data_IF_854207826027
#
_entry.id   IF_854207826027
#
_cell.length_a   1.000
_cell.length_b   1.000
_cell.length_c   1.000
_cell.angle_alpha   90.00
_cell.angle_beta   90.00
_cell.angle_gamma   90.00
#
_symmetry.space_group_name_H-M   'P 1'
#
loop_
_entity.id
_entity.type
_entity.pdbx_description
1 polymer ?
#
# COMPACT_ATOMS: atom_id res chain seq x y z
N UNK A 1 -0.24 -12.46 -21.21
CA UNK A 1 0.94 -12.74 -20.11
C UNK A 1 1.71 -11.90 -19.45
N UNK A 2 2.24 -11.40 -20.69
CA UNK A 2 2.96 -9.84 -20.26
C UNK A 2 2.55 -8.68 -19.21
N UNK A 3 1.29 -8.74 -19.86
CA UNK A 3 0.36 -7.59 -18.89
C UNK A 3 -0.03 -8.45 -17.92
N UNK A 4 0.16 -9.62 -17.39
CA UNK A 4 0.04 -9.81 -16.51
C UNK A 4 1.43 -9.62 -15.60
N UNK A 5 2.45 -10.08 -16.24
CA UNK A 5 3.57 -9.71 -15.84
C UNK A 5 3.84 -8.26 -15.32
N UNK A 6 3.30 -7.45 -16.29
CA UNK A 6 3.06 -5.97 -15.47
C UNK A 6 2.80 -5.62 -14.10
N UNK A 7 1.67 -6.32 -14.28
CA UNK A 7 0.76 -6.26 -12.87
C UNK A 7 1.82 -7.09 -12.27
N UNK A 8 2.46 -7.81 -11.80
CA UNK A 8 2.99 -8.27 -10.88
C UNK A 8 4.20 -7.70 -10.39
N UNK A 9 4.97 -6.89 -11.75
CA UNK A 9 5.84 -6.11 -11.44
C UNK A 9 5.57 -5.15 -10.62
N UNK A 10 4.75 -3.98 -10.71
CA UNK A 10 4.17 -3.11 -10.79
C UNK A 10 3.62 -3.35 -8.84
N UNK A 11 3.03 -4.47 -8.78
CA UNK A 11 2.55 -5.01 -7.53
C UNK A 11 4.13 -5.16 -6.38
N UNK A 12 4.64 -5.76 -7.06
CA UNK A 12 6.02 -6.62 -6.40
C UNK A 12 6.96 -5.31 -5.70
N UNK A 13 7.19 -3.80 -6.92
CA UNK A 13 7.73 -3.05 -6.82
C UNK A 13 7.04 -2.03 -5.62
N UNK A 14 5.89 -1.81 -5.78
CA UNK A 14 4.96 -1.42 -4.52
C UNK A 14 5.74 -1.93 -3.24
N UNK A 15 4.96 -3.14 -3.16
CA UNK A 15 5.45 -3.76 -2.07
C UNK A 15 6.76 -3.56 -1.27
N UNK A 16 7.87 -4.00 -2.00
CA UNK A 16 8.89 -4.03 -1.69
C UNK A 16 9.21 -2.77 -1.47
N UNK A 17 9.11 -1.54 -1.56
CA UNK A 17 9.14 -0.46 -1.61
C UNK A 17 8.80 -0.18 0.57
N UNK A 18 7.45 -0.48 0.65
CA UNK A 18 6.74 -1.18 1.75
C UNK A 18 7.46 -1.61 2.69
N UNK A 19 7.87 -3.13 2.15
CA UNK A 19 8.91 -4.20 2.96
C UNK A 19 10.21 -3.33 3.69
N UNK A 20 10.66 -2.30 2.27
CA UNK A 20 12.19 -2.35 2.98
C UNK A 20 12.00 -1.32 4.11
N UNK A 21 11.07 -0.62 4.02
CA UNK A 21 10.58 0.45 5.36
C UNK A 21 10.80 -0.50 6.92
N UNK A 22 9.96 -1.40 6.59
CA UNK A 22 10.02 -2.88 7.48
C UNK A 22 11.13 -3.38 7.85
N UNK A 23 11.84 -3.47 7.09
CA UNK A 23 12.81 -4.91 6.99
C UNK A 23 14.00 -3.69 7.64
N UNK A 24 14.33 -2.56 7.51
CA UNK A 24 14.97 -2.11 8.15
C UNK A 24 15.08 -1.37 9.59
N UNK A 25 14.13 -2.50 9.95
CA UNK A 25 13.76 -1.90 11.42
C UNK A 25 13.81 -3.24 12.00
N UNK A 26 13.65 -4.36 11.67
CA UNK A 26 13.33 -5.84 12.11
C UNK A 26 13.87 -6.11 12.91
N UNK A 27 15.17 -5.65 13.18
CA UNK A 27 16.36 -5.85 14.39
C UNK A 27 15.44 -5.50 15.54
N UNK A 28 13.94 -4.74 15.70
CA UNK A 28 13.83 -4.04 16.68
C UNK A 28 12.56 -4.85 16.55
N UNK A 29 12.40 -6.00 17.92
CA UNK A 29 11.01 -6.66 17.90
C UNK A 29 9.74 -5.38 18.32
N UNK A 30 9.88 -4.45 19.21
CA UNK A 30 9.28 -3.46 19.57
C UNK A 30 8.81 -2.68 17.85
N UNK A 31 9.53 -2.01 17.40
CA UNK A 31 9.19 -0.96 16.31
C UNK A 31 8.53 -1.49 15.32
N UNK A 32 9.02 -3.09 15.28
CA UNK A 32 7.74 -3.56 14.54
C UNK A 32 6.42 -3.35 14.78
N UNK A 33 6.33 -3.97 16.25
CA UNK A 33 4.71 -3.49 16.56
C UNK A 33 3.67 -2.32 16.64
N UNK A 34 4.97 -1.49 16.53
CA UNK A 34 4.91 0.24 16.01
C UNK A 34 4.27 0.34 14.96
N UNK A 35 4.72 -0.41 14.04
CA UNK A 35 4.78 -0.34 12.27
C UNK A 35 3.46 -1.14 11.97
N UNK A 36 2.83 -1.84 12.98
CA UNK A 36 1.57 -2.42 13.13
C UNK A 36 0.51 -1.18 13.33
N UNK A 37 0.79 -0.47 14.40
CA UNK A 37 0.33 -0.15 14.41
C UNK A 37 -0.21 1.39 13.89
N UNK A 38 1.15 1.93 13.62
CA UNK A 38 0.88 2.75 12.34
C UNK A 38 -0.04 2.97 11.31
N UNK A 39 0.40 1.52 10.79
CA UNK A 39 -0.43 0.74 9.62
C UNK A 39 -1.79 0.54 9.55
N UNK A 40 -2.44 0.29 10.95
CA UNK A 40 -3.30 0.40 11.60
C UNK A 40 -4.44 1.65 11.47
N UNK A 41 -3.80 2.54 12.28
CA UNK A 41 -3.76 4.15 12.11
C UNK A 41 -4.40 5.04 10.81
N UNK A 42 -3.33 4.36 10.05
CA UNK A 42 -2.87 5.12 8.76
C UNK A 42 -4.67 4.36 7.87
N UNK A 43 -4.92 3.02 8.00
CA UNK A 43 -6.02 2.48 7.26
C UNK A 43 -6.66 3.32 7.59
N UNK A 44 -7.35 3.69 8.53
CA UNK A 44 -8.36 4.14 9.84
C UNK A 44 -8.93 5.40 9.34
N UNK A 45 -7.40 6.53 9.00
CA UNK A 45 -7.79 7.31 8.25
C UNK A 45 -8.38 7.32 6.75
N UNK A 46 -8.30 6.17 6.16
CA UNK A 46 -8.83 6.24 4.90
C UNK A 46 -10.63 6.21 4.81
N UNK A 47 -11.17 6.80 3.40
CA UNK A 47 -12.62 6.41 3.39
C UNK A 47 -12.68 5.07 3.32
N UNK A 48 -14.09 4.23 3.29
CA UNK A 48 -14.71 2.92 3.51
C UNK A 48 -14.03 2.28 1.94
N UNK A 49 -14.10 3.29 1.02
CA UNK A 49 -13.70 3.09 -0.48
C UNK A 49 -12.18 2.72 -0.40
N UNK A 50 -11.57 4.17 0.03
CA UNK A 50 -9.81 4.14 -0.39
C UNK A 50 -9.14 2.99 0.55
N UNK A 51 -10.03 2.60 1.67
CA UNK A 51 -9.23 1.26 2.32
C UNK A 51 -9.34 0.52 1.67
N UNK A 52 -10.91 -0.06 1.35
CA UNK A 52 -11.06 -1.25 0.29
C UNK A 52 -10.30 -1.35 -1.29
N UNK A 53 -9.99 -0.41 -1.77
CA UNK A 53 -9.03 -0.14 -2.29
C UNK A 53 -7.19 -0.35 -2.33
N UNK A 54 -7.02 -0.23 -1.35
CA UNK A 54 -5.62 -0.18 -0.56
C UNK A 54 -5.54 -1.56 -0.50
N UNK A 55 -6.45 -2.42 0.60
CA UNK A 55 -6.58 -4.12 1.04
C UNK A 55 -6.32 -4.50 0.08
N UNK A 56 -7.39 -4.51 -1.17
CA UNK A 56 -7.39 -5.05 -2.18
C UNK A 56 -5.89 -5.57 -3.10
N UNK A 57 -5.76 -4.39 -3.13
CA UNK A 57 -4.42 -4.30 -3.98
C UNK A 57 -3.37 -4.81 -3.58
N UNK A 58 -2.99 -4.29 -1.73
CA UNK A 58 -1.28 -5.07 -1.55
C UNK A 58 -1.53 -5.81 -0.94
N UNK A 59 -2.86 -6.25 -0.17
CA UNK A 59 -3.65 -7.27 0.68
C UNK A 59 -3.91 -8.85 -0.09
N UNK A 60 -4.49 -8.49 -0.84
CA UNK A 60 -5.06 -9.51 -1.82
C UNK A 60 -4.62 -9.55 -3.29
N UNK A 61 -3.54 -8.64 -3.19
CA UNK A 61 -2.65 -8.62 -4.88
C UNK A 61 -3.92 -8.54 -5.82
N UNK A 62 -5.23 -7.70 -5.50
CA UNK A 62 -5.93 -8.11 -7.26
C UNK A 62 -4.99 -6.85 -8.37
N UNK A 63 -5.60 -7.13 -9.24
CA UNK A 63 -4.96 -6.29 -10.33
C UNK A 63 -6.08 -5.15 -10.71
N UNK A 64 -5.74 -4.49 -10.76
CA UNK A 64 -5.86 -2.72 -10.85
C UNK A 64 -7.50 -2.78 -11.42
N UNK A 65 -7.46 -3.66 -12.34
CA UNK A 65 -8.96 -3.87 -13.48
C UNK A 65 -9.46 -4.85 -12.59
N UNK A 66 -9.37 -5.30 -11.71
CA UNK A 66 -10.27 -5.99 -10.89
C UNK A 66 -11.32 -5.22 -9.61
N UNK A 67 -10.18 -3.86 -9.32
CA UNK A 67 -10.63 -3.62 -8.53
C UNK A 67 -11.61 -1.92 -8.95
N UNK A 68 -10.82 -2.08 -9.94
CA UNK A 68 -12.23 -1.34 -10.54
C UNK A 68 -13.71 -1.39 -10.88
N UNK A 69 -13.59 -2.77 -11.35
CA UNK A 69 -14.79 -3.12 -11.92
C UNK A 69 -15.74 -3.82 -10.18
N UNK A 70 -14.65 -3.57 -9.27
CA UNK A 70 -15.35 -3.62 -7.94
C UNK A 70 -16.03 -2.53 -8.04
N UNK A 71 -15.51 -1.59 -7.81
CA UNK A 71 -15.86 -0.12 -7.48
C UNK A 71 -16.58 0.36 -8.89
N UNK A 72 -16.78 -0.21 -9.85
CA UNK A 72 -17.39 0.75 -10.36
C UNK A 72 -17.09 1.93 -11.61
N UNK A 73 -15.48 2.12 -11.19
CA UNK A 73 -15.03 3.32 -12.40
C UNK A 73 -13.74 2.93 -12.78
N UNK A 74 -13.03 3.49 -13.48
CA UNK A 74 -11.87 3.51 -14.45
C UNK A 74 -10.70 2.76 -13.66
N UNK A 75 -9.70 2.05 -14.48
CA UNK A 75 -8.62 2.06 -13.91
C UNK A 75 -7.74 3.40 -13.33
N UNK A 76 -7.92 4.11 -14.59
CA UNK A 76 -6.80 5.60 -13.78
C UNK A 76 -7.24 6.21 -12.27
N UNK A 77 -8.58 5.99 -12.11
CA UNK A 77 -9.08 6.42 -10.54
C UNK A 77 -8.60 5.70 -9.73
N UNK A 78 -8.70 4.05 -9.81
CA UNK A 78 -7.96 3.19 -8.98
C UNK A 78 -6.23 3.58 -8.62
N UNK A 79 -5.56 4.06 -9.85
CA UNK A 79 -4.54 4.05 -10.00
C UNK A 79 -4.17 5.72 -9.27
N UNK A 80 -5.11 6.66 -9.31
CA UNK A 80 -4.80 7.90 -8.58
C UNK A 80 -5.06 7.87 -6.89
N UNK A 81 -5.81 6.72 -6.36
CA UNK A 81 -6.23 6.93 -5.09
C UNK A 81 -4.91 5.91 -4.83
N UNK A 82 -4.69 4.94 -5.10
CA UNK A 82 -3.94 4.42 -5.12
C UNK A 82 -2.42 4.94 -4.73
N UNK A 83 -2.00 6.07 -5.27
CA UNK A 83 -1.01 6.65 -5.69
C UNK A 83 -1.29 7.67 -4.21
N UNK A 84 -2.31 8.09 -4.12
CA UNK A 84 -2.44 9.49 -2.95
C UNK A 84 -2.44 8.65 -1.62
N UNK A 85 -2.94 7.01 -1.84
CA UNK A 85 -2.65 6.55 -0.67
C UNK A 85 -1.11 6.49 0.34
N UNK A 86 -0.46 5.97 -1.03
CA UNK A 86 0.57 5.24 -0.64
C UNK A 86 1.76 6.88 -0.05
N UNK A 87 1.55 7.42 -0.99
CA UNK A 87 1.98 8.95 -0.48
C UNK A 87 1.66 9.39 1.13
N UNK A 88 0.27 9.22 1.60
CA UNK A 88 0.25 9.62 2.73
C UNK A 88 0.60 8.37 3.14
N UNK A 89 0.45 6.87 3.32
CA UNK A 89 1.74 6.40 4.07
C UNK A 89 2.91 6.51 4.29
N UNK A 90 3.52 7.10 3.34
CA UNK A 90 5.08 7.04 3.43
C UNK A 90 5.16 8.46 4.18
N UNK A 91 4.35 9.46 3.89
CA UNK A 91 4.64 10.61 5.35
C UNK A 91 4.02 10.42 6.46
N UNK A 92 3.15 9.21 6.62
CA UNK A 92 2.69 9.09 7.98
C UNK A 92 4.43 8.31 9.11
N UNK A 93 4.88 7.26 7.82
CA UNK A 93 5.94 6.38 8.29
C UNK A 93 7.11 7.11 8.27
N UNK A 94 7.29 8.24 7.79
CA UNK A 94 8.57 9.27 7.69
C UNK A 94 8.27 9.96 9.18
N UNK A 95 7.28 10.50 9.24
CA UNK A 95 6.86 11.24 10.36
C UNK A 95 7.46 10.69 11.87
N UNK A 96 7.12 9.23 12.02
CA UNK A 96 6.93 8.19 12.93
C UNK A 96 8.90 7.85 12.88
N UNK A 97 9.46 7.89 11.92
CA UNK A 97 11.07 8.01 11.90
C UNK A 97 11.34 7.44 10.85
N UNK A 98 10.64 6.48 10.33
CA UNK A 98 11.06 5.32 9.33
C UNK A 98 10.99 5.85 7.76
N UNK A 99 12.46 5.65 7.78
CA UNK A 99 12.99 6.30 6.23
C UNK A 99 13.00 4.76 5.46
N UNK A 100 12.47 4.98 4.21
CA UNK A 100 12.33 4.32 2.91
C UNK A 100 13.71 3.93 2.38
N UNK A 101 14.45 4.34 2.69
CA UNK A 101 15.47 4.95 1.43
C UNK A 101 16.82 4.29 1.66
#
# INVERSE_FOLDING_TARGET
>A
QKRTDSHMEDIAGEVEKIGNIIASDIETYLRKKEIIDIFDAFLGTLSERDRDIFIRRYWYMDPVKAIADRHACGESKIKSILARSRKKLYGVLKEAGYEGE
#
